data_IF_754656889197
#
_entry.id   IF_754656889197
#
_cell.length_a   1.000
_cell.length_b   1.000
_cell.length_c   1.000
_cell.angle_alpha   90.00
_cell.angle_beta   90.00
_cell.angle_gamma   90.00
#
_symmetry.space_group_name_H-M   'P 1'
#
loop_
_entity.id
_entity.type
_entity.pdbx_description
1 polymer ?
#
# COMPACT_ATOMS: atom_id res chain seq x y z
N UNK A 1 12.83 -0.11 4.74
CA UNK A 1 13.08 1.21 5.75
C UNK A 1 12.11 1.99 5.94
N UNK A 2 11.81 2.79 7.14
CA UNK A 2 11.36 4.44 7.25
C UNK A 2 11.90 5.20 6.76
N UNK A 3 11.76 5.80 6.23
CA UNK A 3 12.50 6.89 5.92
C UNK A 3 12.81 8.24 7.28
N UNK A 4 14.16 7.68 7.14
CA UNK A 4 14.76 9.15 8.34
C UNK A 4 15.13 10.64 7.70
N UNK A 5 14.57 11.75 9.08
CA UNK A 5 14.80 12.87 8.33
C UNK A 5 15.68 13.24 9.31
N UNK A 6 15.24 13.82 10.50
CA UNK A 6 16.77 14.59 11.55
C UNK A 6 16.35 13.72 12.94
N UNK A 7 17.81 13.96 13.80
CA UNK A 7 17.51 13.46 15.04
C UNK A 7 17.73 15.20 16.39
N UNK A 8 17.09 15.25 17.14
CA UNK A 8 17.66 16.80 17.74
C UNK A 8 17.09 16.65 19.04
N UNK A 9 17.47 17.18 19.86
CA UNK A 9 17.41 17.54 21.21
C UNK A 9 15.99 19.04 21.36
N UNK A 10 15.23 18.70 21.77
CA UNK A 10 13.89 19.61 22.14
C UNK A 10 14.32 20.93 22.97
N UNK A 11 13.92 22.20 23.18
CA UNK A 11 14.36 23.10 23.89
C UNK A 11 13.53 22.63 25.01
N UNK A 12 14.16 23.00 26.49
CA UNK A 12 13.77 22.65 27.67
C UNK A 12 11.96 22.99 27.82
N UNK A 13 11.51 24.14 27.13
CA UNK A 13 10.49 24.64 27.03
C UNK A 13 9.21 24.14 26.43
N UNK A 14 9.99 23.22 25.56
CA UNK A 14 9.02 22.35 24.64
C UNK A 14 8.72 20.40 25.83
N UNK A 15 9.88 20.31 26.44
CA UNK A 15 9.59 19.15 27.08
C UNK A 15 10.46 19.30 28.11
N UNK A 16 9.84 19.05 29.48
CA UNK A 16 10.99 18.95 30.54
C UNK A 16 11.76 18.34 31.25
N UNK A 17 11.62 17.32 30.10
CA UNK A 17 12.96 15.72 30.36
C UNK A 17 13.66 16.18 29.73
N UNK A 18 15.08 16.03 29.57
CA UNK A 18 16.54 15.45 28.50
C UNK A 18 16.03 14.64 27.35
N UNK A 19 15.18 15.19 26.55
CA UNK A 19 14.62 14.10 25.39
C UNK A 19 15.88 14.00 24.59
N UNK A 20 15.83 12.94 23.58
CA UNK A 20 16.72 13.16 21.64
C UNK A 20 14.69 12.51 21.26
N UNK A 21 14.80 13.65 20.07
CA UNK A 21 13.74 13.07 19.14
C UNK A 21 14.18 12.67 17.84
N UNK A 22 13.47 11.81 17.32
CA UNK A 22 13.84 11.52 15.85
C UNK A 22 12.39 11.30 14.92
N UNK A 23 12.69 12.22 13.75
CA UNK A 23 11.97 12.37 12.74
C UNK A 23 11.89 11.42 12.01
N UNK A 24 10.57 10.55 11.88
CA UNK A 24 10.60 9.69 10.74
C UNK A 24 9.17 9.77 9.63
N UNK A 25 8.95 9.27 8.59
CA UNK A 25 8.06 9.12 7.73
C UNK A 25 6.91 8.36 8.88
N UNK A 26 5.35 9.11 8.54
CA UNK A 26 4.32 8.82 9.03
C UNK A 26 3.80 7.75 8.02
N UNK A 27 3.41 6.51 8.74
CA UNK A 27 2.34 5.84 8.34
C UNK A 27 1.21 5.58 8.90
N UNK A 28 0.27 5.85 8.35
CA UNK A 28 -0.94 5.91 8.86
C UNK A 28 -1.51 4.43 9.43
N UNK A 29 -2.49 3.91 10.37
CA UNK A 29 -2.42 2.81 10.69
C UNK A 29 -1.66 1.21 10.72
N UNK A 30 -0.26 2.08 11.04
CA UNK A 30 0.77 0.72 11.08
C UNK A 30 0.81 0.20 12.27
N UNK A 31 0.82 -1.19 12.25
CA UNK A 31 0.77 -1.80 13.49
C UNK A 31 2.18 -2.57 13.34
N UNK A 32 2.82 -3.01 14.58
CA UNK A 32 4.20 -3.77 14.52
C UNK A 32 3.72 -5.25 14.28
N UNK A 33 4.82 -6.11 14.30
CA UNK A 33 4.88 -7.49 13.60
C UNK A 33 4.02 -8.00 15.19
N UNK A 34 4.64 -7.85 16.15
CA UNK A 34 3.96 -8.13 17.18
C UNK A 34 2.31 -7.85 17.88
N UNK A 35 2.16 -6.64 17.32
CA UNK A 35 0.86 -6.08 16.98
C UNK A 35 -0.12 -7.17 16.27
N UNK A 36 0.39 -7.31 15.22
CA UNK A 36 -0.44 -8.09 14.81
C UNK A 36 -0.60 -9.52 14.16
N UNK A 37 0.66 -10.10 14.77
CA UNK A 37 0.91 -11.71 14.98
C UNK A 37 0.67 -12.40 16.14
N UNK A 38 1.26 -11.15 16.97
CA UNK A 38 1.01 -12.13 19.04
C UNK A 38 0.26 -11.69 19.62
N UNK A 39 -0.75 -10.58 19.62
CA UNK A 39 -1.55 -10.17 20.10
C UNK A 39 -2.91 -10.55 20.23
N UNK A 40 -3.22 -11.29 21.03
CA UNK A 40 -4.26 -11.76 21.51
C UNK A 40 -5.95 -11.10 20.55
N UNK A 41 -5.58 -10.01 21.07
CA UNK A 41 -6.84 -8.94 20.53
C UNK A 41 -7.17 -9.05 19.24
N UNK A 42 -6.72 -9.55 17.98
CA UNK A 42 -7.09 -9.23 16.95
C UNK A 42 -7.48 -10.29 16.15
N UNK A 43 -7.18 -12.10 16.95
CA UNK A 43 -7.30 -12.99 16.48
C UNK A 43 -6.84 -14.13 17.70
N UNK A 44 -6.76 -15.30 17.72
CA UNK A 44 -6.32 -16.59 18.37
C UNK A 44 -5.39 -16.32 17.52
N UNK A 45 -4.45 -16.79 17.73
CA UNK A 45 -2.77 -17.19 16.99
C UNK A 45 -2.96 -18.17 16.16
N UNK A 46 -3.37 -18.02 14.73
CA UNK A 46 -3.64 -18.63 13.70
C UNK A 46 -2.57 -18.96 12.77
N UNK A 47 -2.11 -20.06 12.20
CA UNK A 47 -1.29 -20.11 11.52
C UNK A 47 -1.26 -19.60 10.56
N UNK A 48 0.15 -18.41 10.25
CA UNK A 48 0.51 -17.48 9.32
C UNK A 48 1.06 -18.24 7.68
N UNK A 49 0.05 -17.69 6.83
CA UNK A 49 0.38 -18.44 5.43
C UNK A 49 2.14 -18.47 5.22
N UNK A 50 2.24 -19.55 4.96
CA UNK A 50 3.53 -19.75 4.54
C UNK A 50 4.46 -19.13 3.04
N UNK A 51 3.01 -18.29 2.32
CA UNK A 51 3.66 -17.38 1.32
C UNK A 51 3.88 -16.19 1.82
N UNK A 52 3.07 -15.21 3.22
CA UNK A 52 2.84 -14.54 3.45
C UNK A 52 4.31 -14.41 4.36
N UNK A 53 5.02 -15.34 5.26
CA UNK A 53 6.26 -15.38 5.99
C UNK A 53 6.89 -15.25 5.11
N UNK A 54 7.02 -15.93 3.45
CA UNK A 54 8.32 -15.72 2.49
C UNK A 54 8.16 -14.41 2.30
N UNK A 55 6.96 -13.46 1.80
CA UNK A 55 7.12 -12.30 0.87
C UNK A 55 7.43 -11.38 2.67
N UNK A 56 7.14 -11.80 3.60
CA UNK A 56 8.13 -11.12 4.88
C UNK A 56 9.28 -11.13 4.75
N UNK A 57 10.37 -12.01 4.66
CA UNK A 57 11.61 -12.86 4.73
C UNK A 57 12.24 -11.88 3.49
N UNK A 58 11.41 -12.01 2.09
CA UNK A 58 12.09 -10.92 0.91
C UNK A 58 12.14 -9.57 1.24
N UNK A 59 11.00 -8.96 1.78
CA UNK A 59 10.88 -7.80 1.93
C UNK A 59 12.22 -7.19 3.08
N UNK A 60 12.18 -8.34 4.17
CA UNK A 60 13.50 -7.35 5.12
C UNK A 60 14.85 -7.82 4.42
N UNK A 61 15.09 -8.88 4.14
CA UNK A 61 16.08 -9.27 3.02
C UNK A 61 16.50 -8.23 1.74
N UNK A 62 15.82 -7.77 1.43
CA UNK A 62 15.58 -6.70 0.27
C UNK A 62 15.90 -5.20 1.32
N UNK A 63 15.28 -4.77 2.15
CA UNK A 63 15.13 -3.51 2.94
C UNK A 63 16.89 -3.30 3.91
N UNK A 64 16.95 -4.84 4.10
CA UNK A 64 18.89 -4.35 4.77
C UNK A 64 19.45 -4.61 3.63
N UNK A 65 19.28 -5.05 2.43
CA UNK A 65 20.12 -5.21 1.35
C UNK A 65 21.24 -3.51 1.24
N UNK A 66 19.68 -3.03 1.09
CA UNK A 66 20.36 -1.07 1.13
C UNK A 66 20.82 -0.80 2.28
N UNK A 67 20.94 -0.66 3.21
CA UNK A 67 21.79 -0.54 4.58
C UNK A 67 23.10 -1.29 4.38
N UNK A 68 23.23 -2.18 4.19
CA UNK A 68 24.57 -3.35 3.98
C UNK A 68 25.28 -2.31 2.71
N UNK A 69 24.61 -2.38 1.40
CA UNK A 69 25.34 -1.52 0.29
C UNK A 69 25.82 -0.57 0.63
N UNK A 70 25.10 0.61 1.90
CA UNK A 70 25.38 1.70 2.50
C UNK A 70 26.78 1.55 3.60
N UNK A 71 26.81 0.75 3.81
CA UNK A 71 28.15 0.35 4.63
C UNK A 71 27.07 0.71 6.07
N UNK A 72 26.21 0.20 6.36
CA UNK A 72 25.30 0.63 7.71
C UNK A 72 24.92 -1.12 8.06
N UNK A 73 24.30 -0.72 9.35
CA UNK A 73 23.53 -1.84 9.89
C UNK A 73 22.37 -1.87 10.04
N UNK A 74 20.70 -2.40 10.32
CA UNK A 74 20.16 -1.98 10.89
C UNK A 74 19.60 -2.26 12.30
N UNK A 75 20.28 -2.92 13.09
CA UNK A 75 20.30 -2.80 14.73
C UNK A 75 19.05 -2.96 15.15
N UNK A 76 18.31 -3.09 14.84
CA UNK A 76 16.47 -2.83 15.18
C UNK A 76 15.80 -3.77 14.31
N UNK A 77 16.06 -5.06 13.96
CA UNK A 77 14.92 -6.11 13.47
C UNK A 77 14.53 -6.94 14.77
N UNK A 78 13.30 -6.88 15.11
CA UNK A 78 12.55 -7.55 15.62
C UNK A 78 10.70 -7.35 15.62
N UNK A 79 9.87 -7.99 16.29
CA UNK A 79 8.39 -7.75 16.37
C UNK A 79 7.67 -6.43 16.87
N UNK A 80 8.78 -5.79 17.36
CA UNK A 80 8.26 -4.42 17.79
C UNK A 80 9.16 -3.14 17.24
N UNK A 81 9.57 -3.67 16.16
CA UNK A 81 10.89 -2.33 15.32
C UNK A 81 10.31 -2.90 13.77
N UNK A 82 10.03 -3.66 13.14
CA UNK A 82 8.93 -3.89 12.20
C UNK A 82 7.90 -3.51 11.65
N UNK A 83 7.28 -2.31 11.13
CA UNK A 83 6.02 -2.00 11.16
C UNK A 83 5.18 -3.14 9.94
N UNK A 84 4.78 -3.39 9.82
CA UNK A 84 3.29 -3.33 9.25
C UNK A 84 2.32 -2.68 8.60
N UNK A 85 2.55 -2.74 7.04
CA UNK A 85 1.25 -1.05 6.64
C UNK A 85 0.22 -2.17 5.82
N UNK A 86 -0.49 -1.22 4.94
CA UNK A 86 -1.68 -2.12 4.09
C UNK A 86 -0.94 -2.84 2.95
N UNK A 87 -1.62 -3.92 3.11
CA UNK A 87 -1.62 -4.64 2.39
C UNK A 87 -0.02 -5.62 2.30
N UNK A 88 -0.04 -6.08 3.91
CA UNK A 88 1.00 -6.67 4.52
C UNK A 88 2.42 -5.91 3.86
N UNK A 89 2.92 -5.01 3.96
CA UNK A 89 4.11 -4.24 3.31
C UNK A 89 4.83 -4.25 4.66
N UNK A 90 6.02 -4.43 4.85
CA UNK A 90 7.07 -4.30 6.20
C UNK A 90 8.01 -2.98 5.86
N UNK A 91 8.14 -2.19 6.98
CA UNK A 91 9.22 -1.60 7.02
C UNK A 91 9.95 -1.23 8.22
N UNK A 92 11.03 -1.63 8.36
CA UNK A 92 11.75 -1.10 9.75
C UNK A 92 11.65 0.27 9.88
N UNK A 93 11.42 0.52 11.70
CA UNK A 93 11.14 1.73 11.76
C UNK A 93 11.69 2.38 12.50
N UNK A 94 12.89 1.80 13.37
CA UNK A 94 13.87 2.29 13.98
C UNK A 94 14.90 2.52 14.12
N UNK A 95 15.40 2.82 12.45
CA UNK A 95 16.66 2.51 11.98
C UNK A 95 17.13 3.86 12.42
N UNK A 96 18.72 3.83 12.85
CA UNK A 96 19.72 4.94 12.90
C UNK A 96 19.47 5.23 15.13
N UNK A 97 18.82 5.06 15.65
CA UNK A 97 18.04 5.23 17.18
C UNK A 97 19.71 4.53 17.83
N UNK A 98 19.88 3.42 17.69
CA UNK A 98 20.64 2.53 18.03
C UNK A 98 22.61 2.87 17.64
N UNK A 99 22.26 3.56 17.04
CA UNK A 99 23.56 4.35 16.60
C UNK A 99 24.27 5.49 17.02
N UNK A 100 22.20 6.16 17.18
CA UNK A 100 23.03 7.75 18.14
C UNK A 100 22.94 7.33 19.13
N UNK A 101 22.50 6.04 20.14
CA UNK A 101 22.65 5.94 21.62
C UNK A 101 24.16 5.10 21.79
N UNK A 102 24.41 4.69 20.78
CA UNK A 102 25.91 3.85 20.95
C UNK A 102 26.58 4.04 19.80
N UNK A 103 27.18 5.10 19.63
CA UNK A 103 28.27 5.76 18.70
C UNK A 103 30.03 4.84 18.87
N UNK A 104 30.28 4.88 19.91
CA UNK A 104 31.46 4.26 20.22
C UNK A 104 31.12 2.61 20.96
N UNK A 105 30.40 1.78 20.62
CA UNK A 105 30.73 0.45 20.29
C UNK A 105 31.65 -0.13 19.44
N UNK A 106 33.28 0.10 19.83
CA UNK A 106 34.45 -0.30 19.14
C UNK A 106 34.90 -1.77 19.16
N UNK A 107 34.06 -2.44 20.14
CA UNK A 107 33.78 -3.79 20.47
C UNK A 107 33.39 -4.57 19.28
N UNK A 108 32.55 -4.47 18.58
CA UNK A 108 32.17 -4.85 17.58
C UNK A 108 32.06 -4.66 16.15
N UNK A 109 32.64 -5.41 15.23
CA UNK A 109 33.14 -4.71 13.87
C UNK A 109 31.66 -4.77 13.30
N UNK A 110 31.48 -3.97 11.85
CA UNK A 110 30.70 -3.63 11.28
C UNK A 110 30.03 -4.85 10.91
N UNK A 111 31.25 -5.79 10.06
CA UNK A 111 30.43 -6.98 9.63
C UNK A 111 29.67 -7.96 11.08
N UNK A 112 30.29 -7.83 12.15
CA UNK A 112 29.55 -8.74 13.15
C UNK A 112 27.45 -7.99 13.77
N UNK A 113 27.98 -6.83 13.02
CA UNK A 113 26.29 -6.15 13.35
C UNK A 113 25.47 -6.85 11.89
N UNK A 114 26.17 -6.48 11.15
CA UNK A 114 25.53 -6.78 9.17
C UNK A 114 25.18 -8.70 9.53
N UNK A 115 25.78 -9.31 10.05
CA UNK A 115 25.43 -10.64 10.37
C UNK A 115 24.93 -10.92 11.59
N UNK A 116 24.89 -9.79 12.74
CA UNK A 116 23.54 -9.82 13.54
C UNK A 116 22.58 -9.46 13.35
N UNK A 117 22.48 -8.92 12.19
CA UNK A 117 20.78 -8.49 11.59
C UNK A 117 20.06 -9.85 10.54
N UNK A 118 21.27 -10.60 10.04
CA UNK A 118 20.44 -11.40 9.19
C UNK A 118 20.14 -12.56 10.34
N UNK A 119 21.09 -13.03 10.97
CA UNK A 119 20.58 -13.78 12.07
C UNK A 119 18.95 -13.32 12.91
N UNK A 120 18.93 -11.68 12.72
CA UNK A 120 17.88 -11.40 13.43
C UNK A 120 16.60 -11.42 12.64
N UNK A 121 16.55 -11.55 11.07
CA UNK A 121 15.57 -11.46 10.18
C UNK A 121 15.13 -13.42 10.28
N UNK A 122 15.80 -14.11 10.62
CA UNK A 122 15.54 -15.38 11.02
C UNK A 122 14.81 -15.93 11.69
N UNK A 123 15.10 -15.44 13.59
CA UNK A 123 14.77 -15.21 14.58
C UNK A 123 13.30 -15.00 14.76
N UNK A 124 13.12 -13.48 13.52
CA UNK A 124 12.21 -12.86 13.40
C UNK A 124 10.99 -13.57 12.42
N UNK A 125 11.54 -14.76 11.82
CA UNK A 125 11.12 -15.64 10.98
C UNK A 125 10.71 -16.73 11.36
N UNK A 126 11.38 -16.96 12.73
CA UNK A 126 10.79 -18.24 13.35
C UNK A 126 9.60 -17.63 14.45
N UNK A 127 9.56 -16.68 15.59
CA UNK A 127 8.74 -15.92 16.18
C UNK A 127 7.49 -15.63 15.15
N UNK A 128 7.31 -15.78 13.80
CA UNK A 128 5.93 -15.46 12.89
C UNK A 128 5.75 -16.97 12.72
N UNK A 129 6.90 -17.84 11.98
CA UNK A 129 6.05 -19.32 12.32
C UNK A 129 5.63 -19.82 13.29
N UNK A 130 6.19 -19.79 14.56
CA UNK A 130 5.70 -20.17 15.51
C UNK A 130 4.38 -19.69 16.17
N UNK A 131 3.92 -18.26 15.73
CA UNK A 131 3.16 -17.29 16.41
C UNK A 131 3.50 -16.96 17.68
N UNK A 132 4.63 -16.59 17.93
CA UNK A 132 4.84 -16.37 19.83
C UNK A 132 6.26 -15.63 19.55
N UNK A 133 6.46 -14.48 19.74
CA UNK A 133 7.47 -13.67 20.30
C UNK A 133 8.31 -14.42 21.34
N UNK A 134 7.91 -15.41 22.66
CA UNK A 134 9.03 -15.95 23.21
C UNK A 134 9.23 -17.27 22.21
N UNK A 135 9.51 -17.37 20.91
CA UNK A 135 10.02 -18.57 20.29
C UNK A 135 11.38 -18.70 20.31
N UNK A 136 12.08 -19.05 21.37
CA UNK A 136 13.90 -19.03 21.01
C UNK A 136 14.24 -19.91 19.91
N UNK A 137 15.12 -19.38 19.10
CA UNK A 137 15.50 -19.98 17.95
C UNK A 137 17.23 -20.71 18.24
N UNK A 138 17.42 -20.75 19.42
CA UNK A 138 18.89 -21.41 19.94
C UNK A 138 18.38 -22.73 20.22
N UNK A 139 16.58 -23.06 20.60
CA UNK A 139 15.99 -23.96 21.09
C UNK A 139 15.55 -25.11 20.10
N UNK A 140 16.41 -26.52 19.82
CA UNK A 140 15.72 -27.34 18.69
C UNK A 140 13.89 -27.25 18.74
N UNK A 141 13.49 -26.83 19.54
CA UNK A 141 11.76 -27.11 19.61
C UNK A 141 10.69 -26.61 18.65
N UNK A 142 11.78 -25.10 17.98
CA UNK A 142 10.91 -24.66 16.59
C UNK A 142 10.86 -25.22 15.15
N UNK A 143 12.07 -26.21 15.36
CA UNK A 143 12.07 -27.07 13.82
C UNK A 143 11.05 -28.33 14.20
N UNK A 144 10.60 -28.61 14.99
CA UNK A 144 9.88 -29.61 15.35
C UNK A 144 8.53 -28.97 15.08
N UNK A 145 8.31 -28.03 16.44
CA UNK A 145 6.50 -27.49 15.62
C UNK A 145 6.79 -27.05 13.91
N UNK A 146 7.75 -26.49 13.22
CA UNK A 146 7.25 -25.86 12.04
C UNK A 146 7.24 -27.19 10.95
N UNK A 147 7.85 -28.38 11.63
CA UNK A 147 7.92 -29.38 10.66
C UNK A 147 6.09 -29.89 10.23
N UNK A 148 5.50 -30.07 11.39
CA UNK A 148 3.91 -30.28 11.03
C UNK A 148 3.02 -29.05 10.39
N UNK A 149 3.91 -27.88 9.72
CA UNK A 149 2.76 -26.95 9.72
C UNK A 149 3.48 -26.28 8.09
N UNK A 150 4.74 -25.85 7.71
CA UNK A 150 5.44 -25.56 6.94
C UNK A 150 6.40 -26.27 5.78
N UNK A 151 6.67 -25.85 4.95
CA UNK A 151 8.04 -26.66 4.11
C UNK A 151 9.03 -26.85 4.74
N UNK A 152 9.60 -28.22 3.89
CA UNK A 152 11.48 -28.20 4.46
C UNK A 152 12.10 -27.25 4.33
N UNK A 153 11.64 -26.49 2.85
CA UNK A 153 12.21 -25.37 2.49
C UNK A 153 11.90 -24.33 3.42
N UNK A 154 11.13 -23.60 3.65
CA UNK A 154 11.22 -22.24 5.02
C UNK A 154 11.91 -22.99 6.09
N UNK A 155 11.84 -24.21 6.80
CA UNK A 155 12.44 -24.41 7.90
C UNK A 155 13.92 -24.10 7.60
N UNK A 156 14.31 -25.16 6.64
CA UNK A 156 15.67 -24.69 5.82
C UNK A 156 16.47 -23.84 5.71
N UNK A 157 15.93 -22.76 5.15
CA UNK A 157 16.12 -21.33 5.25
C UNK A 157 16.22 -20.58 6.23
N UNK A 158 15.03 -21.04 7.26
CA UNK A 158 15.47 -19.75 8.58
C UNK A 158 16.59 -20.59 9.58
N UNK A 159 16.81 -21.82 9.32
CA UNK A 159 17.88 -22.33 10.01
C UNK A 159 19.30 -22.30 9.58
N UNK A 160 18.95 -21.96 8.15
CA UNK A 160 20.04 -21.13 6.99
C UNK A 160 20.55 -19.51 7.80
N UNK A 161 19.72 -19.00 7.86
CA UNK A 161 19.99 -17.37 8.89
C UNK A 161 20.39 -17.07 10.21
N UNK A 162 20.11 -18.40 10.63
CA UNK A 162 20.55 -19.13 11.77
C UNK A 162 22.28 -19.43 12.08
N UNK A 163 22.08 -20.52 11.49
CA UNK A 163 23.53 -21.24 11.18
C UNK A 163 23.83 -21.68 10.06
N UNK A 164 24.83 -20.81 9.22
CA UNK A 164 25.13 -21.03 7.77
C UNK A 164 26.18 -21.99 7.56
N UNK A 165 26.31 -22.69 8.63
CA UNK A 165 27.49 -23.38 8.46
C UNK A 165 27.21 -25.06 8.40
N UNK A 166 26.09 -25.08 8.55
CA UNK A 166 25.12 -26.52 9.09
C UNK A 166 24.73 -27.01 7.47
N UNK A 167 24.39 -26.66 6.50
CA UNK A 167 23.03 -27.02 5.30
C UNK A 167 23.40 -27.21 4.21
N UNK A 168 23.64 -28.51 3.60
CA UNK A 168 23.96 -28.65 2.68
C UNK A 168 23.19 -27.90 1.22
N UNK A 169 23.31 -27.69 0.48
CA UNK A 169 22.67 -26.92 -0.62
C UNK A 169 22.56 -25.78 -0.87
N UNK A 170 23.06 -24.61 0.30
CA UNK A 170 23.14 -23.34 0.90
C UNK A 170 24.18 -22.81 -0.02
N UNK A 171 24.40 -21.52 0.19
CA UNK A 171 25.31 -20.46 -0.07
C UNK A 171 26.49 -20.63 0.56
N UNK A 172 27.08 -21.12 1.04
CA UNK A 172 28.88 -21.35 1.76
C UNK A 172 29.11 -19.19 1.72
N UNK A 173 29.45 -18.95 3.19
CA UNK A 173 30.04 -17.63 3.23
C UNK A 173 31.50 -17.44 2.29
N UNK A 174 31.35 -16.47 1.65
CA UNK A 174 33.08 -16.08 0.87
C UNK A 174 33.68 -15.45 1.41
N UNK A 175 33.14 -15.13 3.00
CA UNK A 175 33.99 -14.84 4.23
C UNK A 175 34.11 -15.38 5.12
N UNK A 176 34.63 -14.74 6.50
CA UNK A 176 34.05 -15.44 7.64
C UNK A 176 32.59 -15.01 8.23
N UNK A 177 32.07 -13.99 7.55
CA UNK A 177 30.64 -14.04 8.04
C UNK A 177 29.72 -13.93 6.57
N UNK A 178 28.56 -14.43 6.70
CA UNK A 178 27.46 -14.59 5.66
C UNK A 178 27.11 -12.85 5.29
N UNK A 179 26.87 -12.86 4.01
CA UNK A 179 26.27 -11.73 3.78
C UNK A 179 25.16 -11.50 2.88
N UNK A 180 24.63 -10.82 2.98
CA UNK A 180 23.38 -10.38 2.47
C UNK A 180 22.69 -10.68 1.13
N UNK A 181 23.86 -10.30 0.37
CA UNK A 181 24.31 -11.11 -1.10
C UNK A 181 24.41 -12.40 -1.26
N UNK A 182 24.75 -13.29 0.19
CA UNK A 182 24.44 -14.66 -0.19
C UNK A 182 23.32 -15.12 -0.07
N UNK A 183 22.76 -14.14 1.13
CA UNK A 183 21.21 -14.97 1.28
C UNK A 183 20.04 -14.48 0.09
N UNK A 184 19.99 -13.40 -0.77
CA UNK A 184 19.51 -12.94 -1.83
C UNK A 184 19.71 -13.76 -3.08
N UNK A 185 20.94 -14.06 -3.06
CA UNK A 185 21.10 -15.27 -4.08
C UNK A 185 20.46 -16.50 -4.20
N UNK A 186 20.27 -17.27 -2.71
CA UNK A 186 18.74 -18.32 -2.40
C UNK A 186 17.57 -17.62 -2.99
N UNK A 187 17.23 -16.44 -2.75
CA UNK A 187 15.82 -16.23 -2.15
C UNK A 187 15.65 -15.54 -3.89
N UNK A 188 16.09 -15.64 -4.65
CA UNK A 188 16.27 -15.16 -6.35
C UNK A 188 14.60 -15.70 -7.05
N UNK A 189 14.00 -16.81 -7.18
CA UNK A 189 13.02 -17.43 -7.43
C UNK A 189 11.92 -16.68 -6.87
N UNK A 190 12.00 -16.47 -5.74
CA UNK A 190 11.15 -15.94 -4.43
C UNK A 190 10.39 -14.22 -5.00
N UNK A 191 11.95 -13.82 -5.25
CA UNK A 191 11.68 -12.04 -5.17
C UNK A 191 11.27 -11.86 -7.03
N UNK A 192 11.70 -12.73 -7.42
CA UNK A 192 10.82 -12.87 -8.98
C UNK A 192 9.36 -13.10 -8.74
N UNK A 193 8.48 -13.90 -7.68
CA UNK A 193 6.84 -14.07 -7.44
C UNK A 193 6.79 -12.86 -6.59
N UNK A 194 7.70 -12.27 -5.49
CA UNK A 194 7.11 -10.59 -5.53
C UNK A 194 6.64 -9.85 -6.50
N UNK A 195 8.07 -9.84 -7.24
CA UNK A 195 8.33 -8.93 -8.62
C UNK A 195 6.72 -8.74 -9.19
N UNK A 196 5.75 -10.05 -9.58
CA UNK A 196 5.10 -10.12 -10.25
C UNK A 196 3.63 -9.84 -9.39
N UNK A 197 3.70 -9.94 -8.02
CA UNK A 197 2.87 -9.19 -7.11
C UNK A 197 3.05 -7.47 -6.91
N UNK A 198 3.99 -7.24 -7.08
CA UNK A 198 3.88 -6.17 -7.07
C UNK A 198 4.03 -5.48 -8.78
N UNK A 199 4.05 -5.94 -9.50
CA UNK A 199 3.54 -5.43 -11.12
C UNK A 199 1.68 -5.12 -11.05
N UNK A 200 1.00 -6.55 -10.43
CA UNK A 200 -0.22 -6.90 -10.53
C UNK A 200 -0.74 -5.82 -9.32
N UNK A 201 -0.02 -5.48 -8.06
CA UNK A 201 -0.58 -4.04 -7.32
C UNK A 201 -0.53 -3.11 -7.95
N UNK A 202 0.57 -2.85 -8.64
CA UNK A 202 0.42 -1.75 -9.51
C UNK A 202 -0.14 -1.34 -10.28
N UNK A 203 -0.57 -2.07 -11.32
CA UNK A 203 -1.92 -2.05 -12.27
C UNK A 203 -3.12 -2.19 -11.49
N UNK A 204 -3.87 -2.56 -10.12
CA UNK A 204 -4.60 -2.44 -10.09
C UNK A 204 -4.74 -0.94 -8.91
N UNK A 205 -4.08 -0.55 -8.93
CA UNK A 205 -3.44 0.96 -8.49
C UNK A 205 -3.93 2.13 -9.51
N UNK A 206 -3.78 1.50 -10.60
CA UNK A 206 -3.50 2.40 -11.76
C UNK A 206 -4.64 2.55 -12.17
N UNK A 207 -5.47 1.54 -12.36
CA UNK A 207 -6.90 1.02 -12.86
C UNK A 207 -8.01 2.04 -11.92
N UNK A 208 -7.67 1.92 -10.38
CA UNK A 208 -8.44 2.79 -9.42
C UNK A 208 -7.62 4.07 -9.55
N UNK A 209 -6.85 4.70 -10.06
CA UNK A 209 -6.39 6.13 -10.03
C UNK A 209 -7.23 6.77 -11.63
N UNK A 210 -7.42 5.89 -12.35
CA UNK A 210 -8.17 5.98 -13.86
C UNK A 210 -9.43 6.55 -13.50
N UNK A 211 -10.41 5.54 -12.80
CA UNK A 211 -11.18 5.60 -12.43
C UNK A 211 -11.97 6.77 -11.58
N UNK A 212 -11.01 7.12 -10.64
CA UNK A 212 -11.15 8.33 -9.89
C UNK A 212 -10.61 9.64 -10.80
N UNK A 213 -9.78 9.57 -12.17
CA UNK A 213 -9.65 10.69 -12.31
C UNK A 213 -10.56 11.15 -13.52
N UNK A 214 -11.46 10.01 -13.68
CA UNK A 214 -12.74 10.28 -14.66
C UNK A 214 -13.58 10.53 -13.51
N UNK A 215 -13.95 9.96 -12.58
CA UNK A 215 -15.11 10.78 -11.35
C UNK A 215 -14.61 12.70 -11.02
N UNK A 216 -13.58 12.88 -11.09
CA UNK A 216 -13.23 13.79 -11.50
C UNK A 216 -13.39 14.86 -12.45
N UNK A 217 -13.67 14.73 -13.57
CA UNK A 217 -13.58 15.18 -14.60
C UNK A 217 -15.29 15.17 -15.10
N UNK A 218 -15.96 14.13 -14.65
CA UNK A 218 -17.28 13.87 -14.58
C UNK A 218 -18.15 14.82 -13.36
N UNK A 219 -17.72 14.56 -12.36
CA UNK A 219 -18.17 16.00 -11.36
C UNK A 219 -18.01 17.35 -11.48
N UNK A 220 -16.80 17.24 -11.97
CA UNK A 220 -16.16 18.78 -12.92
C UNK A 220 -17.71 19.08 -14.06
N UNK A 221 -17.98 18.04 -15.12
CA UNK A 221 -19.07 19.15 -16.10
C UNK A 221 -20.22 18.71 -15.32
N UNK A 222 -20.80 17.86 -14.53
CA UNK A 222 -22.10 18.04 -13.60
C UNK A 222 -22.41 19.29 -12.80
N UNK A 223 -20.91 19.86 -12.11
CA UNK A 223 -20.84 20.87 -11.73
C UNK A 223 -20.78 22.33 -12.15
N UNK A 224 -20.60 22.21 -14.07
CA UNK A 224 -20.65 22.85 -14.68
C UNK A 224 -22.03 23.48 -14.89
N UNK A 225 -23.06 22.14 -15.48
CA UNK A 225 -24.18 21.85 -15.80
C UNK A 225 -24.81 22.35 -14.41
N UNK A 226 -24.81 22.08 -13.47
CA UNK A 226 -25.64 22.49 -12.32
C UNK A 226 -25.55 23.96 -12.05
N UNK A 227 -24.53 24.49 -12.22
CA UNK A 227 -24.62 25.88 -12.03
C UNK A 227 -25.30 26.79 -13.84
N UNK A 228 -25.36 26.22 -15.06
CA UNK A 228 -26.58 26.47 -15.45
C UNK A 228 -27.73 26.14 -15.21
N UNK A 229 -27.94 25.04 -14.85
CA UNK A 229 -29.56 24.21 -14.22
C UNK A 229 -30.19 25.78 -13.64
N UNK A 230 -31.60 26.20 -13.76
CA UNK A 230 -32.43 26.63 -12.98
C UNK A 230 -32.06 28.16 -12.84
N UNK A 231 -30.81 28.73 -13.39
CA UNK A 231 -30.41 29.86 -12.96
C UNK A 231 -31.27 31.10 -13.45
N UNK A 232 -32.24 31.25 -12.51
CA UNK A 232 -32.95 32.59 -12.64
C UNK A 232 -32.01 33.69 -12.73
N UNK A 233 -32.32 34.25 -14.48
CA UNK A 233 -31.98 35.34 -14.53
C UNK A 233 -32.84 36.25 -14.21
N UNK A 234 -32.52 36.84 -13.01
CA UNK A 234 -33.62 38.30 -12.44
C UNK A 234 -33.26 39.37 -13.50
N UNK A 235 -32.15 39.54 -14.21
CA UNK A 235 -31.41 41.02 -14.92
C UNK A 235 -31.82 40.35 -16.61
N UNK A 236 -31.49 39.17 -17.06
CA UNK A 236 -31.27 38.99 -18.34
C UNK A 236 -32.35 37.99 -18.92
N UNK A 237 -33.87 38.53 -19.30
CA UNK A 237 -34.55 37.71 -20.28
C UNK A 237 -34.08 37.02 -21.61
N UNK A 238 -33.19 37.37 -22.11
CA UNK A 238 -32.26 36.75 -22.91
C UNK A 238 -31.46 35.67 -22.37
N UNK A 239 -30.98 35.29 -21.48
CA UNK A 239 -30.74 34.27 -20.61
C UNK A 239 -31.07 32.88 -21.41
N UNK A 240 -32.62 33.03 -21.07
CA UNK A 240 -33.15 31.93 -21.19
C UNK A 240 -33.42 31.55 -22.59
N UNK A 241 -33.09 31.83 -24.08
CA UNK A 241 -32.83 31.86 -24.85
C UNK A 241 -32.20 30.67 -25.46
N UNK A 242 -32.61 29.68 -26.29
CA UNK A 242 -32.03 28.37 -27.30
C UNK A 242 -31.19 27.45 -26.66
N UNK A 243 -29.59 28.24 -26.50
CA UNK A 243 -28.62 27.42 -26.54
C UNK A 243 -28.67 26.22 -24.81
N UNK A 244 -29.14 27.25 -23.42
CA UNK A 244 -29.28 26.68 -22.53
C UNK A 244 -30.47 25.57 -22.17
N UNK A 245 -31.53 26.11 -22.90
CA UNK A 245 -32.73 25.02 -22.87
C UNK A 245 -32.28 23.83 -23.22
N UNK A 246 -31.02 23.63 -23.88
CA UNK A 246 -31.08 22.42 -24.52
C UNK A 246 -30.50 21.60 -23.12
N UNK A 247 -29.10 22.17 -22.49
CA UNK A 247 -28.52 21.72 -21.89
C UNK A 247 -29.29 21.65 -20.53
N UNK A 248 -31.01 22.20 -20.10
CA UNK A 248 -31.84 21.80 -19.06
C UNK A 248 -32.46 20.54 -19.48
N UNK A 249 -32.74 20.30 -21.18
CA UNK A 249 -33.65 18.94 -21.36
C UNK A 249 -32.57 18.00 -21.25
N UNK A 250 -30.93 18.09 -21.75
CA UNK A 250 -30.17 17.21 -21.33
C UNK A 250 -29.98 16.94 -19.74
N UNK A 251 -29.59 17.63 -18.96
CA UNK A 251 -30.44 17.15 -17.81
C UNK A 251 -31.67 16.48 -17.40
N UNK A 252 -32.87 16.95 -17.86
CA UNK A 252 -33.81 15.83 -17.91
C UNK A 252 -33.81 14.85 -17.76
N UNK A 253 -32.99 14.33 -19.13
CA UNK A 253 -32.78 13.00 -19.70
C UNK A 253 -31.52 12.25 -18.70
N UNK A 254 -31.23 12.93 -18.55
CA UNK A 254 -30.23 12.72 -17.30
C UNK A 254 -30.68 12.16 -16.18
N UNK A 255 -31.23 12.80 -15.27
CA UNK A 255 -31.76 13.08 -14.04
C UNK A 255 -33.61 12.22 -13.77
N UNK A 256 -34.35 12.84 -14.84
CA UNK A 256 -35.57 12.67 -14.58
C UNK A 256 -36.24 11.36 -15.61
N UNK A 257 -35.38 10.10 -15.48
CA UNK A 257 -35.69 9.08 -16.41
C UNK A 257 -36.94 8.25 -15.71
N UNK A 258 -38.15 8.18 -15.79
CA UNK A 258 -39.15 7.00 -15.84
C UNK A 258 -39.26 5.81 -16.38
N UNK A 259 -39.89 5.06 -15.41
CA UNK A 259 -39.80 3.48 -16.43
C UNK A 259 -41.58 3.88 -17.56
N UNK A 260 -42.09 2.25 -17.64
CA UNK A 260 -43.14 2.23 -18.18
C UNK A 260 -44.19 2.81 -17.46
N UNK A 261 -43.60 2.58 -16.05
CA UNK A 261 -45.19 3.01 -14.89
C UNK A 261 -45.29 4.40 -14.32
N UNK A 262 -43.95 4.96 -14.83
CA UNK A 262 -44.00 6.45 -14.75
C UNK A 262 -43.29 6.39 -13.26
N UNK A 263 -42.98 5.01 -13.11
CA UNK A 263 -41.67 5.48 -11.63
C UNK A 263 -40.22 5.94 -12.21
N UNK A 264 -39.64 6.77 -11.29
CA UNK A 264 -38.38 7.17 -11.06
C UNK A 264 -37.29 5.97 -11.44
N UNK A 265 -36.76 6.41 -12.54
CA UNK A 265 -35.12 5.64 -12.96
C UNK A 265 -33.86 6.11 -12.23
N UNK A 266 -33.23 5.52 -11.06
CA UNK A 266 -32.00 6.16 -10.95
C UNK A 266 -31.01 4.84 -11.32
N UNK A 267 -30.31 5.21 -13.05
CA UNK A 267 -29.26 4.72 -13.59
C UNK A 267 -28.04 5.73 -13.27
N UNK A 268 -27.14 5.35 -12.76
CA UNK A 268 -26.02 5.89 -12.75
C UNK A 268 -24.96 5.45 -13.81
N UNK A 269 -25.21 3.40 -14.37
CA UNK A 269 -24.86 3.36 -15.30
C UNK A 269 -24.93 4.42 -16.71
N UNK A 270 -26.11 4.89 -16.79
CA UNK A 270 -26.63 5.49 -17.79
C UNK A 270 -26.34 7.24 -18.04
N UNK A 271 -26.06 7.71 -16.29
CA UNK A 271 -25.54 8.71 -16.35
C UNK A 271 -24.29 9.31 -16.70
N UNK A 272 -23.17 7.91 -16.19
CA UNK A 272 -21.87 7.87 -16.45
C UNK A 272 -21.47 7.65 -17.67
N UNK A 273 -22.22 6.81 -18.28
CA UNK A 273 -22.18 7.07 -20.15
C UNK A 273 -22.16 8.19 -20.70
N UNK A 274 -23.47 8.47 -20.23
CA UNK A 274 -24.03 9.77 -21.17
C UNK A 274 -22.50 11.24 -20.81
N UNK A 275 -22.28 11.17 -19.79
CA UNK A 275 -21.79 12.17 -19.43
C UNK A 275 -20.00 12.21 -19.88
N UNK A 276 -19.84 10.81 -20.16
CA UNK A 276 -18.66 10.51 -20.20
C UNK A 276 -18.77 10.91 -21.97
N UNK A 277 -19.86 10.55 -22.84
CA UNK A 277 -20.21 10.77 -24.40
C UNK A 277 -19.87 12.63 -24.60
N UNK A 278 -21.01 13.44 -23.31
CA UNK A 278 -20.72 14.71 -23.62
C UNK A 278 -18.74 15.12 -23.51
N UNK A 279 -18.34 14.59 -22.10
CA UNK A 279 -16.74 14.91 -22.08
C UNK A 279 -15.91 14.50 -23.35
N UNK A 280 -16.25 13.71 -24.53
CA UNK A 280 -15.56 13.22 -25.30
C UNK A 280 -16.19 14.30 -26.37
N UNK A 281 -16.86 15.25 -26.38
CA UNK A 281 -17.82 15.67 -27.71
C UNK A 281 -18.13 14.59 -28.92
N UNK A 282 -18.46 13.32 -28.61
CA UNK A 282 -19.07 12.45 -29.18
C UNK A 282 -20.17 12.81 -30.53
N UNK A 283 -20.18 12.38 -31.36
CA UNK A 283 -20.68 12.75 -32.89
C UNK A 283 -22.25 11.95 -32.61
N UNK A 284 -22.44 11.25 -31.82
CA UNK A 284 -23.49 10.36 -31.75
C UNK A 284 -24.65 10.90 -31.41
N UNK A 285 -26.10 11.52 -31.76
CA UNK A 285 -27.11 12.23 -31.50
C UNK A 285 -27.55 11.42 -30.45
N UNK A 286 -28.74 12.11 -29.20
CA UNK A 286 -29.15 12.09 -28.27
C UNK A 286 -30.50 12.38 -28.48
N UNK A 287 -32.10 12.46 -28.30
CA UNK A 287 -32.66 12.50 -28.09
C UNK A 287 -33.59 13.13 -27.17
N UNK A 288 -33.50 14.53 -26.88
CA UNK A 288 -33.86 15.08 -26.09
C UNK A 288 -35.71 15.52 -25.84
N UNK A 289 -36.45 14.96 -25.11
CA UNK A 289 -37.97 15.70 -25.15
C UNK A 289 -38.08 16.55 -23.47
N UNK A 290 -38.80 17.41 -24.10
CA UNK A 290 -39.45 18.15 -22.73
C UNK A 290 -40.46 17.75 -22.49
N UNK A 291 -40.55 17.74 -21.23
CA UNK A 291 -41.63 17.19 -19.87
C UNK A 291 -42.80 16.97 -20.38
N UNK A 292 -43.39 18.02 -21.41
CA UNK A 292 -45.07 18.04 -21.77
C UNK A 292 -44.56 17.10 -22.79
N UNK A 293 -43.65 16.57 -23.80
CA UNK A 293 -43.36 15.66 -24.67
C UNK A 293 -43.38 16.70 -26.31
N UNK A 294 -44.18 17.93 -26.01
CA UNK A 294 -44.45 18.58 -27.34
C UNK A 294 -43.61 18.94 -27.72
N UNK A 295 -41.92 19.42 -27.33
CA UNK A 295 -40.63 19.14 -27.98
C UNK A 295 -39.70 18.29 -28.23
N UNK A 296 -39.09 17.58 -29.33
CA UNK A 296 -37.84 17.00 -29.16
C UNK A 296 -37.12 17.63 -30.31
N UNK A 297 -35.77 17.29 -29.60
CA UNK A 297 -34.49 17.81 -30.28
C UNK A 297 -33.56 16.42 -30.29
N UNK A 298 -33.50 16.21 -31.44
CA UNK A 298 -32.13 15.62 -31.65
C UNK A 298 -30.56 16.04 -31.90
N UNK A 299 -29.24 16.18 -30.79
CA UNK A 299 -28.42 17.05 -30.66
C UNK A 299 -27.64 15.79 -30.49
N UNK A 300 -26.34 15.95 -31.17
CA UNK A 300 -25.02 15.60 -30.81
C UNK A 300 -24.19 15.39 -29.30
N UNK A 301 -23.81 14.61 -29.00
CA UNK A 301 -23.19 15.30 -27.58
C UNK A 301 -21.71 16.44 -28.20
N UNK A 302 -21.57 16.15 -29.13
CA UNK A 302 -20.34 17.35 -29.80
C UNK A 302 -20.98 18.92 -29.95
N UNK A 303 -22.05 19.00 -30.65
CA UNK A 303 -22.89 20.23 -30.55
C UNK A 303 -23.39 20.75 -28.88
N UNK A 304 -23.77 19.01 -27.88
CA UNK A 304 -23.83 19.82 -26.44
C UNK A 304 -22.96 20.46 -25.88
N UNK A 305 -21.95 20.11 -26.37
CA UNK A 305 -20.31 20.69 -25.93
C UNK A 305 -19.40 21.79 -26.32
N UNK A 306 -20.03 22.11 -27.70
CA UNK A 306 -20.09 23.06 -28.14
C UNK A 306 -20.80 24.39 -27.20
#
# INVERSE_FOLDING_TARGET
>A
KVMFYSAFCPPPLCIASPSLMFVYDYHPMAETIGEKHFSFSHSPPGTVPEGLIWSYLVQLCTAVRVIHSAGLAARCIDSSKVLVTTQNRLRISSVGIADALHPDNQRQSKQEHQYADIAAIGRLGVCIACSSDSADPSMPGWMDAMSQQYSADLKNFLFFLLNPQGLKGFPKPSGPYLTIYDVLHFLMPRIVGEVDSLYRHSDLLLTHMRRQMDNGRLFRILSKLMYVHDRTSSADESWADGEKYILRLYLDHLFHQVDSEGSPVIDLGFVIMSLNKLDAGNEEKVLLASRDKATLLAVSYRELKG
#
